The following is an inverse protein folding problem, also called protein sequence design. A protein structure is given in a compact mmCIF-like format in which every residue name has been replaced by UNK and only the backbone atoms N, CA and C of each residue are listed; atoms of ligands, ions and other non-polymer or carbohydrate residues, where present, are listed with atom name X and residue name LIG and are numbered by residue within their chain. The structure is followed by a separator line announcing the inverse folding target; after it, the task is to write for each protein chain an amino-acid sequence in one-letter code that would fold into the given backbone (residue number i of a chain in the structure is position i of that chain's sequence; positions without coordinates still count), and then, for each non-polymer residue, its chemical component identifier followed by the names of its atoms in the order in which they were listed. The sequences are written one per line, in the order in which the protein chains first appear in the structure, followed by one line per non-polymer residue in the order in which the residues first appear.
data_IF_544058578062
#
_entry.id   IF_544058578062
#
_cell.length_a   1.000
_cell.length_b   1.000
_cell.length_c   1.000
_cell.angle_alpha   90.00
_cell.angle_beta   90.00
_cell.angle_gamma   90.00
#
_symmetry.space_group_name_H-M   'P 1'
#
loop_
_entity.id
_entity.type
_entity.pdbx_description
1 polymer ?
#
# COMPACT_ATOMS: atom_id res chain seq x y z
N UNK A 1 8.13 -7.15 15.20
CA UNK A 1 9.17 -6.74 14.28
C UNK A 1 7.95 -6.44 13.27
N UNK A 2 8.09 -5.05 12.63
CA UNK A 2 7.09 -5.07 11.20
C UNK A 2 7.70 -5.52 9.74
N UNK A 3 6.96 -6.74 9.19
CA UNK A 3 7.19 -7.65 8.53
C UNK A 3 7.38 -6.82 6.77
N UNK A 4 6.87 -5.54 6.96
CA UNK A 4 6.85 -4.69 5.84
C UNK A 4 8.17 -3.65 5.95
N UNK A 5 8.38 -3.53 7.05
CA UNK A 5 9.44 -2.32 6.60
C UNK A 5 10.80 -3.31 7.01
N UNK A 6 11.94 -2.45 6.14
CA UNK A 6 13.09 -2.69 6.45
C UNK A 6 13.70 -2.68 7.86
N UNK A 7 14.65 -3.35 8.50
CA UNK A 7 14.79 -2.65 9.46
C UNK A 7 16.52 -2.25 9.59
N UNK A 8 17.33 -2.21 8.39
CA UNK A 8 18.08 -1.50 8.74
C UNK A 8 17.67 0.37 7.86
N UNK A 9 17.16 0.10 7.20
CA UNK A 9 16.64 1.65 6.53
C UNK A 9 15.24 2.33 7.29
N UNK A 10 14.39 0.97 7.77
CA UNK A 10 12.96 2.05 8.68
C UNK A 10 12.22 2.32 7.26
N UNK A 11 12.23 2.54 5.58
CA UNK A 11 11.26 2.25 4.62
C UNK A 11 10.62 0.67 4.34
N UNK A 12 9.77 1.11 3.92
CA UNK A 12 8.68 0.12 3.18
C UNK A 12 9.72 -0.60 2.48
N UNK A 13 9.72 -1.65 2.38
CA UNK A 13 10.11 -2.88 1.36
C UNK A 13 9.38 -3.11 0.27
N UNK A 14 10.14 -2.58 -0.80
CA UNK A 14 9.36 -2.21 -2.60
C UNK A 14 10.22 -2.79 -3.08
N UNK A 15 10.13 -3.06 -4.30
CA UNK A 15 10.42 -3.89 -5.52
C UNK A 15 11.36 -3.51 -6.26
N UNK A 16 11.65 -1.12 -6.07
CA UNK A 16 12.65 -1.20 -6.41
C UNK A 16 14.01 -1.16 -5.89
N UNK A 17 14.42 -1.18 -4.63
CA UNK A 17 15.19 -1.30 -3.53
C UNK A 17 15.17 0.27 -3.43
N UNK A 18 14.24 1.04 -3.02
CA UNK A 18 14.97 2.34 -2.62
C UNK A 18 14.43 2.33 -0.66
N UNK A 19 15.21 2.85 -0.43
CA UNK A 19 15.88 2.95 0.97
C UNK A 19 15.77 4.77 1.90
N UNK A 20 15.43 5.21 0.76
CA UNK A 20 14.92 6.63 0.88
C UNK A 20 13.73 7.37 1.33
N UNK A 21 13.31 7.47 2.20
CA UNK A 21 11.56 7.52 2.46
C UNK A 21 11.31 8.92 1.57
N UNK A 22 11.51 9.85 0.91
CA UNK A 22 11.13 10.91 0.08
C UNK A 22 11.11 10.08 -0.99
N UNK A 23 12.23 9.43 -1.68
CA UNK A 23 12.35 8.85 -2.87
C UNK A 23 11.34 7.76 -2.75
N UNK A 24 10.82 6.84 -1.84
CA UNK A 24 9.86 5.86 -1.95
C UNK A 24 7.96 6.56 -2.13
N UNK A 25 8.50 7.75 -1.51
CA UNK A 25 7.19 8.42 -1.17
C UNK A 25 6.84 8.86 -2.87
N UNK A 26 8.08 9.59 -3.73
CA UNK A 26 7.82 10.52 -4.70
C UNK A 26 7.38 8.71 -5.79
N UNK A 27 8.37 7.79 -5.93
CA UNK A 27 7.87 6.58 -6.47
C UNK A 27 6.61 6.08 -6.16
N UNK A 28 6.07 6.39 -5.39
CA UNK A 28 4.91 5.60 -5.07
C UNK A 28 3.80 6.59 -5.22
N UNK A 29 3.53 7.61 -5.63
CA UNK A 29 2.77 8.56 -5.37
C UNK A 29 2.71 8.73 -7.16
N UNK A 30 3.83 8.98 -8.01
CA UNK A 30 4.11 8.44 -9.43
C UNK A 30 3.43 7.45 -9.83
N UNK A 31 3.39 6.12 -9.40
CA UNK A 31 3.08 4.73 -10.08
C UNK A 31 1.26 4.58 -9.71
N UNK A 32 1.32 5.02 -8.35
CA UNK A 32 -0.21 5.40 -8.15
C UNK A 32 -0.84 5.98 -8.63
N UNK A 33 -0.60 7.34 -9.11
CA UNK A 33 -0.81 8.53 -10.03
C UNK A 33 -1.50 7.72 -11.18
N UNK A 34 -0.43 6.87 -11.98
CA UNK A 34 -0.63 6.30 -13.15
C UNK A 34 -1.78 5.23 -13.33
N UNK A 35 -1.73 4.30 -12.26
CA UNK A 35 -2.26 3.22 -11.70
C UNK A 35 -3.76 3.88 -11.93
N UNK A 36 -3.98 4.46 -11.20
CA UNK A 36 -5.55 5.67 -10.94
C UNK A 36 -6.09 5.91 -12.09
N UNK A 37 -4.93 6.73 -12.88
CA UNK A 37 -5.87 7.25 -14.33
C UNK A 37 -6.31 5.99 -14.70
N UNK A 38 -5.68 4.85 -15.41
CA UNK A 38 -6.31 3.39 -16.01
C UNK A 38 -7.77 3.15 -15.17
N UNK A 39 -7.82 3.16 -14.08
CA UNK A 39 -8.98 2.96 -13.17
C UNK A 39 -10.11 3.80 -13.92
N UNK A 40 -9.67 4.79 -14.32
CA UNK A 40 -10.86 5.95 -14.28
C UNK A 40 -11.29 5.60 -15.74
N UNK A 41 -10.04 5.18 -16.62
CA UNK A 41 -10.42 4.50 -18.02
C UNK A 41 -11.00 3.43 -18.05
N UNK A 42 -10.68 2.10 -17.58
CA UNK A 42 -11.01 0.87 -17.11
C UNK A 42 -11.51 0.48 -15.98
N UNK A 43 -12.30 0.48 -14.86
CA UNK A 43 -12.83 0.48 -13.98
C UNK A 43 -12.96 -0.92 -13.65
N UNK A 44 -12.26 -1.61 -12.43
CA UNK A 44 -12.58 -2.71 -12.08
C UNK A 44 -14.26 -3.07 -11.60
N UNK A 45 -14.90 -4.51 -11.75
CA UNK A 45 -15.56 -4.70 -11.66
C UNK A 45 -15.94 -4.55 -9.92
N UNK A 46 -17.52 -4.24 -9.66
CA UNK A 46 -17.91 -3.52 -8.42
C UNK A 46 -18.32 -5.09 -7.72
N UNK A 47 -17.84 -5.35 -6.74
CA UNK A 47 -18.54 -6.58 -6.05
C UNK A 47 -19.12 -5.95 -4.22
N UNK A 48 -18.36 -5.22 -4.00
CA UNK A 48 -18.91 -3.99 -2.79
C UNK A 48 -18.42 -5.04 -1.79
N UNK A 49 -17.13 -5.60 -1.80
CA UNK A 49 -16.82 -6.81 -0.89
C UNK A 49 -14.96 -6.47 -0.50
N UNK A 50 -14.26 -7.36 0.06
CA UNK A 50 -13.02 -7.16 0.59
C UNK A 50 -12.42 -7.62 -0.83
N UNK A 51 -13.07 -8.39 -1.39
CA UNK A 51 -11.99 -8.72 -2.42
C UNK A 51 -11.94 -7.53 -4.06
N UNK A 52 -13.11 -6.83 -3.66
CA UNK A 52 -13.08 -5.58 -4.86
C UNK A 52 -11.85 -4.53 -3.73
N UNK A 53 -11.64 -4.50 -2.61
CA UNK A 53 -10.98 -3.96 -1.58
C UNK A 53 -8.91 -4.01 -2.49
N UNK A 54 -9.06 -5.49 -2.34
CA UNK A 54 -7.62 -6.28 -2.83
C UNK A 54 -7.49 -5.79 -3.85
N UNK A 55 -7.89 -5.88 -5.49
CA UNK A 55 -8.09 -5.68 -6.35
C UNK A 55 -7.65 -4.71 -6.39
N UNK A 56 -8.38 -3.48 -6.30
CA UNK A 56 -7.71 -1.95 -6.37
C UNK A 56 -6.77 -1.74 -6.23
N UNK A 57 -6.60 -2.25 -4.07
CA UNK A 57 -4.85 -2.25 -3.60
C UNK A 57 -4.11 -3.04 -4.53
N UNK A 58 -4.13 -3.97 -5.50
CA UNK A 58 -3.72 -4.15 -6.17
C UNK A 58 -3.03 -3.44 -7.31
N UNK A 59 -3.95 -3.22 -8.27
CA UNK A 59 -4.13 -2.13 -9.18
C UNK A 59 -2.93 -1.11 -8.75
N UNK A 60 -3.11 -0.55 -8.07
CA UNK A 60 -2.73 0.67 -7.49
C UNK A 60 -1.22 0.24 -7.02
N UNK A 61 -0.68 -0.72 -6.47
CA UNK A 61 0.58 -0.53 -6.17
C UNK A 61 1.40 -1.96 -6.20
N UNK A 62 0.94 -2.47 -7.21
CA UNK A 62 1.70 -4.39 -8.01
C UNK A 62 2.81 -3.77 -8.15
N UNK A 63 3.27 -2.53 -8.83
CA UNK A 63 4.50 -2.16 -9.44
C UNK A 63 5.59 -1.87 -8.16
N UNK A 64 5.36 -1.63 -6.98
CA UNK A 64 6.14 -0.86 -5.88
C UNK A 64 6.33 -2.04 -4.82
N UNK A 65 4.99 -2.75 -4.35
CA UNK A 65 5.21 -3.52 -3.11
C UNK A 65 4.88 -5.32 -3.45
N UNK A 66 5.38 -6.03 -3.12
CA UNK A 66 5.22 -7.72 -3.16
C UNK A 66 3.77 -8.13 -2.37
N UNK A 67 3.26 -7.46 -1.69
CA UNK A 67 2.41 -7.72 -0.75
C UNK A 67 0.86 -7.13 -1.17
N UNK A 68 1.29 -6.02 -2.73
CA UNK A 68 0.02 -5.63 -3.04
C UNK A 68 -0.99 -5.98 -3.20
N UNK A 69 -2.23 -5.80 -2.39
CA UNK A 69 -3.52 -6.41 -2.65
C UNK A 69 -3.95 -7.69 -1.36
N UNK A 70 -2.92 -8.01 -0.21
CA UNK A 70 -3.06 -8.90 0.75
C UNK A 70 -3.34 -7.85 2.03
N UNK A 71 -3.92 -8.61 2.87
CA UNK A 71 -4.57 -8.42 4.13
C UNK A 71 -3.33 -8.40 4.88
N UNK A 72 -2.97 -6.91 5.83
CA UNK A 72 -1.96 -6.79 6.37
C UNK A 72 -2.22 -7.73 7.70
N UNK A 73 -1.15 -8.52 8.43
CA UNK A 73 -1.09 -9.73 9.44
C UNK A 73 -0.44 -8.74 10.14
N UNK A 74 -0.45 -7.80 10.76
CA UNK A 74 0.58 -6.67 11.76
C UNK A 74 -0.87 -5.96 12.18
N UNK A 75 -0.94 -5.45 13.63
CA UNK A 75 -2.26 -4.24 14.17
C UNK A 75 -0.85 -3.26 13.82
N UNK A 76 -2.01 -1.95 13.14
CA UNK A 76 -1.65 -0.69 12.99
C UNK A 76 -1.96 0.45 14.17
N UNK A 77 -1.87 1.52 14.51
CA UNK A 77 -2.37 2.64 14.91
C UNK A 77 -1.80 3.88 13.98
N UNK A 78 -2.69 4.78 13.49
CA UNK A 78 -2.14 5.92 13.32
C UNK A 78 -1.54 6.92 14.47
N UNK A 79 -0.28 7.48 14.20
CA UNK A 79 0.36 8.30 15.25
C UNK A 79 -0.28 9.51 15.28
N UNK A 80 -1.23 9.41 15.62
CA UNK A 80 -2.11 10.70 16.11
C UNK A 80 -2.65 10.71 17.84
N UNK A 81 -2.99 11.72 18.70
CA UNK A 81 -3.14 11.12 19.69
C UNK A 81 -4.81 11.19 19.71
N UNK A 82 -4.73 10.35 20.73
CA UNK A 82 -6.44 9.44 20.66
C UNK A 82 -6.73 8.54 19.42
N UNK A 83 -5.98 8.13 18.97
CA UNK A 83 -6.02 7.21 17.65
C UNK A 83 -6.30 5.27 18.41
N UNK A 84 -7.21 5.22 18.09
CA UNK A 84 -8.08 3.88 18.76
C UNK A 84 -7.46 3.03 17.82
N UNK A 85 -7.22 1.96 18.42
CA UNK A 85 -7.00 0.78 18.12
C UNK A 85 -8.10 0.17 17.95
N UNK A 86 -7.50 -0.58 16.32
CA UNK A 86 -8.70 -1.06 15.54
C UNK A 86 -9.06 -2.52 16.01
N UNK A 87 -10.02 -2.61 17.16
CA UNK A 87 -10.08 -4.28 17.32
C UNK A 87 -10.88 -5.15 16.54
N UNK A 88 -10.67 -6.21 16.21
CA UNK A 88 -11.67 -6.87 15.77
C UNK A 88 -12.89 -7.58 16.12
#
# INVERSE_FOLDING_TARGET
MDPYVDPETGVLRNRLGITEKVALAEAEGDLSHWRRMQLLDTPLPASRDLDELRAIHHHLFHDLYDWAGQVRTVDMRKNVDGAAVFLP
#
